data_IF_637181122164
#
_entry.id   IF_637181122164
#
_cell.length_a   1.000
_cell.length_b   1.000
_cell.length_c   1.000
_cell.angle_alpha   90.00
_cell.angle_beta   90.00
_cell.angle_gamma   90.00
#
_symmetry.space_group_name_H-M   'P 1'
#
loop_
_entity.id
_entity.type
_entity.pdbx_description
1 polymer ?
#
# COMPACT_ATOMS: atom_id res chain seq x y z
N UNK A 1 -12.47 12.18 1.85
CA UNK A 1 -12.79 11.21 2.77
C UNK A 1 -10.84 10.91 3.36
N UNK A 2 -11.18 10.71 5.24
CA UNK A 2 -10.36 10.87 5.89
C UNK A 2 -10.22 9.15 6.33
N UNK A 3 -8.84 9.11 6.02
CA UNK A 3 -8.38 7.31 5.89
C UNK A 3 -6.77 7.43 6.99
N UNK A 4 -6.78 6.18 7.47
CA UNK A 4 -5.34 5.67 8.30
C UNK A 4 -4.62 4.58 7.23
N UNK A 5 -3.47 5.64 6.87
CA UNK A 5 -2.31 4.63 6.15
C UNK A 5 -1.03 4.34 7.08
N UNK A 6 -1.22 3.00 7.48
CA UNK A 6 0.04 2.94 8.71
C UNK A 6 0.11 3.75 10.06
N UNK A 7 -1.26 4.46 10.07
CA UNK A 7 -1.98 4.64 11.65
C UNK A 7 -2.28 5.80 11.50
N UNK A 8 -1.43 6.49 10.38
CA UNK A 8 -1.64 8.32 10.07
C UNK A 8 -2.73 8.74 9.29
N UNK A 9 -3.27 9.54 9.25
CA UNK A 9 -4.67 10.08 8.93
C UNK A 9 -3.84 11.04 7.66
N UNK A 10 -4.94 10.59 6.25
CA UNK A 10 -4.47 11.03 5.02
C UNK A 10 -5.77 11.01 4.90
N UNK A 11 -5.80 12.54 3.92
CA UNK A 11 -6.98 12.98 2.91
C UNK A 11 -7.26 12.36 1.37
N UNK A 12 -7.97 11.44 1.25
CA UNK A 12 -8.77 11.12 -0.02
C UNK A 12 -9.34 11.95 -0.63
N UNK A 13 -9.54 12.01 -1.55
CA UNK A 13 -11.00 12.20 -2.40
C UNK A 13 -11.90 11.04 -2.61
N UNK A 14 -13.27 11.47 -2.36
CA UNK A 14 -14.11 10.40 -2.60
C UNK A 14 -14.60 9.52 -4.04
N UNK A 15 -14.60 8.19 -4.04
CA UNK A 15 -14.62 7.35 -4.93
C UNK A 15 -12.75 7.16 -5.12
N UNK A 16 -11.96 7.39 -4.52
CA UNK A 16 -10.28 6.58 -4.57
C UNK A 16 -10.33 5.55 -4.40
N UNK A 17 -9.76 4.73 -5.18
CA UNK A 17 -9.77 3.04 -5.35
C UNK A 17 -7.91 3.06 -4.01
N UNK A 18 -8.20 1.55 -4.04
CA UNK A 18 -7.28 1.42 -3.13
C UNK A 18 -5.26 1.53 -4.10
N UNK A 19 -5.82 1.67 -5.10
CA UNK A 19 -5.09 1.26 -6.17
C UNK A 19 -4.46 2.91 -5.89
N UNK A 20 -4.88 4.12 -5.29
CA UNK A 20 -4.14 5.40 -4.90
C UNK A 20 -3.16 5.44 -4.08
N UNK A 21 -3.67 4.37 -2.84
CA UNK A 21 -2.99 4.30 -1.47
C UNK A 21 -1.78 3.10 -2.31
N UNK A 22 -1.39 2.60 -2.82
CA UNK A 22 -0.44 1.87 -3.46
C UNK A 22 0.20 2.65 -4.16
N UNK A 23 -0.35 3.21 -4.92
CA UNK A 23 0.98 4.41 -5.55
C UNK A 23 1.57 5.25 -4.47
N UNK A 24 1.30 5.83 -3.89
CA UNK A 24 1.28 6.98 -2.76
C UNK A 24 2.50 6.18 -2.08
N UNK A 25 2.46 4.89 -1.50
CA UNK A 25 3.35 4.56 -1.01
C UNK A 25 4.40 4.05 -1.57
N UNK A 26 4.20 3.41 -2.70
CA UNK A 26 5.07 3.04 -3.75
C UNK A 26 6.06 4.75 -4.07
N UNK A 27 5.46 5.28 -4.05
CA UNK A 27 6.54 6.54 -4.65
C UNK A 27 6.95 7.44 -3.85
N UNK A 28 6.57 7.09 -2.46
CA UNK A 28 7.21 7.60 -0.91
C UNK A 28 8.55 6.40 -0.50
N UNK A 29 8.30 5.03 -1.09
CA UNK A 29 9.30 4.41 -0.63
C UNK A 29 10.42 4.19 -1.95
N UNK A 30 10.00 5.07 -3.38
CA UNK A 30 10.83 4.51 -4.62
C UNK A 30 12.21 4.32 -4.32
N UNK A 31 13.17 5.20 -3.31
CA UNK A 31 14.19 5.93 -3.07
C UNK A 31 14.80 4.93 -1.66
N UNK A 32 14.13 3.91 -1.28
CA UNK A 32 13.99 3.00 -0.07
C UNK A 32 15.28 2.33 -0.59
N UNK A 33 16.50 1.89 -0.06
CA UNK A 33 17.72 0.80 -0.83
C UNK A 33 17.01 -0.56 -0.94
N UNK A 34 15.85 -0.88 0.51
CA UNK A 34 15.44 -2.28 0.60
C UNK A 34 14.55 -2.62 -0.72
N UNK A 35 13.64 -1.59 -0.91
CA UNK A 35 12.77 -1.82 -2.47
C UNK A 35 13.34 -1.49 -3.70
N UNK A 36 14.05 -1.09 -3.63
CA UNK A 36 15.19 -1.11 -5.04
C UNK A 36 16.03 -2.28 -5.19
N UNK A 37 16.39 -2.49 -4.16
CA UNK A 37 17.16 -3.94 -4.13
C UNK A 37 16.42 -5.21 -4.30
N UNK A 38 14.80 -5.30 -3.94
CA UNK A 38 13.64 -6.13 -4.42
C UNK A 38 13.58 -6.02 -5.75
N UNK A 39 13.34 -5.28 -6.31
CA UNK A 39 12.90 -4.71 -7.35
C UNK A 39 13.80 -5.38 -8.71
N UNK A 40 14.76 -4.72 -8.40
CA UNK A 40 16.50 -5.21 -9.15
C UNK A 40 16.16 -6.60 -8.96
N UNK A 41 16.10 -7.58 -8.03
CA UNK A 41 16.14 -9.06 -8.22
C UNK A 41 15.05 -9.54 -8.74
N UNK A 42 13.62 -9.08 -8.38
CA UNK A 42 12.46 -9.93 -8.52
C UNK A 42 11.44 -9.16 -9.68
N UNK A 43 12.08 -7.55 -9.37
CA UNK A 43 10.76 -7.29 -10.48
C UNK A 43 10.30 -6.69 -9.74
N UNK A 44 10.24 -6.57 -8.56
CA UNK A 44 9.11 -6.51 -7.82
C UNK A 44 8.60 -5.98 -6.14
N UNK A 45 8.53 -4.97 -5.75
CA UNK A 45 8.81 -4.76 -4.51
C UNK A 45 8.39 -5.44 -3.24
N UNK A 46 7.20 -6.18 -3.23
CA UNK A 46 7.04 -7.48 -2.23
C UNK A 46 6.62 -6.97 -0.80
N UNK A 47 6.00 -5.39 -1.61
CA UNK A 47 4.87 -4.53 -0.29
C UNK A 47 3.52 -5.54 0.25
N UNK A 48 3.29 -5.86 0.81
CA UNK A 48 1.91 -6.52 1.15
C UNK A 48 1.12 -5.34 1.77
N UNK A 49 -0.31 -5.40 1.67
CA UNK A 49 -0.95 -3.96 1.95
C UNK A 49 -2.45 -5.30 2.17
N UNK A 50 -3.14 -4.48 3.60
CA UNK A 50 -3.90 -4.74 4.73
C UNK A 50 -4.72 -3.98 4.53
N UNK A 51 -6.04 -3.92 3.94
CA UNK A 51 -6.96 -3.64 4.15
C UNK A 51 -7.81 -3.73 4.66
N UNK A 52 -8.32 -3.12 5.77
CA UNK A 52 -9.39 -3.20 6.86
C UNK A 52 -8.79 -4.75 7.97
N UNK A 53 -8.20 -4.89 7.95
CA UNK A 53 -7.51 -6.09 8.51
C UNK A 53 -7.73 -7.29 7.21
N UNK A 54 -7.75 -6.87 6.27
CA UNK A 54 -7.82 -8.48 5.15
C UNK A 54 -6.49 -7.94 3.95
N UNK A 55 -5.55 -9.00 4.13
CA UNK A 55 -4.80 -9.21 3.28
C UNK A 55 -5.29 -8.98 1.80
N UNK A 56 -4.82 -8.12 1.04
CA UNK A 56 -5.53 -7.41 -0.19
C UNK A 56 -4.53 -8.39 -1.72
N UNK A 57 -5.01 -8.44 -2.49
CA UNK A 57 -4.10 -9.20 -3.65
C UNK A 57 -3.99 -7.71 -4.73
N UNK A 58 -3.14 -7.95 -5.51
CA UNK A 58 -2.73 -6.78 -6.25
C UNK A 58 -3.98 -6.64 -7.78
N UNK A 59 -4.62 -7.53 -7.57
CA UNK A 59 -5.58 -7.37 -8.68
C UNK A 59 -6.87 -7.04 -8.03
N UNK A 60 -6.92 -6.58 -6.97
CA UNK A 60 -8.16 -6.05 -6.33
C UNK A 60 -7.92 -4.70 -6.18
N UNK A 61 -7.24 -4.11 -6.27
CA UNK A 61 -6.57 -2.63 -5.71
C UNK A 61 -7.34 -2.03 -6.37
N UNK A 62 -8.19 -2.24 -7.58
CA UNK A 62 -8.72 -1.04 -8.13
C UNK A 62 -9.94 -1.63 -8.16
N UNK A 63 -10.49 -2.56 -7.71
CA UNK A 63 -11.80 -2.64 -7.48
C UNK A 63 -12.59 -2.52 -6.23
N UNK A 64 -11.19 -2.37 -4.85
CA UNK A 64 -11.47 -2.10 -3.61
C UNK A 64 -11.68 -0.36 -3.50
N UNK A 65 -12.83 0.44 -3.87
CA UNK A 65 -13.29 1.68 -3.28
C UNK A 65 -13.43 1.85 -1.95
N UNK A 66 -12.42 2.92 -1.52
CA UNK A 66 -11.92 3.61 -0.22
C UNK A 66 -13.43 4.35 0.39
N UNK A 67 -13.38 4.20 1.55
CA UNK A 67 -14.67 4.93 2.83
C UNK A 67 -13.81 5.37 3.60
N UNK A 68 -14.85 6.80 3.89
CA UNK A 68 -14.63 7.65 5.39
C UNK A 68 -14.47 6.73 6.51
N UNK A 69 -13.02 6.55 6.98
CA UNK A 69 -12.55 6.12 8.21
C UNK A 69 -12.03 4.93 8.70
N UNK A 70 -11.79 4.40 7.06
CA UNK A 70 -10.73 2.95 6.23
C UNK A 70 -9.89 3.07 6.70
N UNK A 71 -8.79 1.42 7.21
CA UNK A 71 -7.42 1.13 7.78
C UNK A 71 -6.92 0.44 6.81
N UNK A 72 -5.85 1.09 5.73
CA UNK A 72 -5.08 0.85 4.99
C UNK A 72 -3.66 0.16 5.95
N UNK A 73 -2.94 -0.86 5.95
CA UNK A 73 -1.53 -0.70 6.46
C UNK A 73 -0.60 -2.14 5.38
N UNK A 74 0.17 -1.12 5.47
CA UNK A 74 1.28 -2.11 4.62
C UNK A 74 2.51 -1.96 5.11
N UNK A 75 3.27 -2.82 4.45
CA UNK A 75 4.45 -3.93 5.52
C UNK A 75 5.77 -4.77 4.35
N UNK A 76 6.92 -4.30 4.71
CA UNK A 76 8.08 -4.99 4.08
C UNK A 76 7.68 -6.23 4.00
N UNK A 77 8.11 -7.57 3.27
CA UNK A 77 8.55 -8.70 3.46
C UNK A 77 9.78 -8.55 4.48
N UNK A 78 10.15 -9.73 5.21
CA UNK A 78 10.70 -9.69 6.45
C UNK A 78 11.50 -10.53 5.81
N UNK A 79 13.30 -10.22 4.78
CA UNK A 79 14.14 -10.62 4.98
C UNK A 79 14.68 -10.96 5.59
N UNK A 80 14.74 -12.00 6.52
CA UNK A 80 15.33 -12.56 7.85
C UNK A 80 15.50 -14.49 7.65
N UNK A 81 16.73 -14.20 6.58
CA UNK A 81 17.21 -15.66 6.99
C UNK A 81 18.50 -16.11 5.81
#
# INVERSE_FOLDING_TARGET
MRIKVNSREHEFPPGSSLARVVELVRETHKNDPVTRALIERTGFDHLTFIYNSRIVRPDEYESIELKDGDEIRWMRPYAGG
#
